data_IF_063538077193
#
_entry.id   IF_063538077193
#
_cell.length_a   1.000
_cell.length_b   1.000
_cell.length_c   1.000
_cell.angle_alpha   90.00
_cell.angle_beta   90.00
_cell.angle_gamma   90.00
#
_symmetry.space_group_name_H-M   'P 1'
#
loop_
_entity.id
_entity.type
_entity.pdbx_description
1 polymer ?
#
# COMPACT_ATOMS: atom_id res chain seq x y z
N UNK A 1 -23.94 14.50 37.43
CA UNK A 1 -23.26 13.79 37.85
C UNK A 1 -22.67 12.98 36.23
N UNK A 2 -21.61 13.27 35.31
CA UNK A 2 -20.76 12.34 34.38
C UNK A 2 -22.07 12.36 32.98
N UNK A 3 -21.36 12.78 31.40
CA UNK A 3 -20.42 13.13 30.97
C UNK A 3 -20.87 13.40 29.53
N UNK A 4 -20.83 14.29 29.04
CA UNK A 4 -20.70 14.07 27.51
C UNK A 4 -19.33 14.03 26.93
N UNK A 5 -19.00 12.97 26.79
CA UNK A 5 -18.03 12.28 26.11
C UNK A 5 -18.09 12.57 24.67
N UNK A 6 -17.85 13.54 24.54
CA UNK A 6 -17.51 13.92 23.03
C UNK A 6 -16.61 12.27 22.71
N UNK A 7 -17.33 11.68 21.62
CA UNK A 7 -16.44 10.61 20.64
C UNK A 7 -15.71 11.57 19.68
N UNK A 8 -14.51 11.56 19.94
CA UNK A 8 -14.17 12.15 18.86
C UNK A 8 -13.32 10.87 17.80
N UNK A 9 -14.51 9.96 17.10
CA UNK A 9 -13.97 9.53 16.25
C UNK A 9 -12.64 9.87 15.30
N UNK A 10 -11.41 9.62 15.71
CA UNK A 10 -10.36 9.22 14.84
C UNK A 10 -10.70 8.67 13.19
N UNK A 11 -11.18 9.63 12.28
CA UNK A 11 -10.39 9.36 10.96
C UNK A 11 -10.00 8.55 10.95
N UNK A 12 -9.25 7.75 10.98
CA UNK A 12 -8.28 6.90 10.63
C UNK A 12 -7.82 7.64 9.33
N UNK A 13 -6.86 8.21 9.67
CA UNK A 13 -6.00 8.65 8.14
C UNK A 13 -5.50 7.08 7.50
N UNK A 14 -6.70 6.84 6.54
CA UNK A 14 -5.50 5.70 5.56
C UNK A 14 -5.14 6.18 4.73
N UNK A 15 -3.44 6.65 5.62
CA UNK A 15 -2.38 7.12 4.50
C UNK A 15 -1.90 6.16 3.72
N UNK A 16 -1.85 5.94 2.97
CA UNK A 16 -1.43 5.06 1.43
C UNK A 16 -0.01 5.50 1.26
N UNK A 17 0.29 4.97 2.84
CA UNK A 17 1.77 5.01 2.78
C UNK A 17 2.49 4.78 1.71
N UNK A 18 2.69 5.29 0.37
CA UNK A 18 2.73 5.15 -0.90
C UNK A 18 4.88 5.09 -1.29
N UNK A 19 5.27 4.09 -1.12
CA UNK A 19 6.64 4.21 -1.90
C UNK A 19 7.15 4.88 -3.37
N UNK A 20 7.70 6.15 -2.80
CA UNK A 20 7.59 7.40 -3.60
C UNK A 20 8.58 6.92 -4.58
N UNK A 21 8.75 6.31 -6.44
CA UNK A 21 9.66 5.94 -7.28
C UNK A 21 10.09 7.62 -8.00
N UNK A 22 11.81 7.72 -7.88
CA UNK A 22 11.96 8.91 -9.09
C UNK A 22 12.43 7.57 -10.03
N UNK A 23 11.53 8.30 -11.38
CA UNK A 23 11.96 8.23 -12.66
C UNK A 23 12.74 8.64 -13.50
N UNK A 24 13.51 8.50 -14.60
CA UNK A 24 14.15 9.78 -15.18
C UNK A 24 13.34 8.78 -16.37
N UNK A 25 13.02 9.53 -17.20
CA UNK A 25 12.65 9.38 -18.24
C UNK A 25 13.33 9.51 -19.52
N UNK A 26 13.25 8.68 -21.41
CA UNK A 26 14.22 9.24 -22.41
C UNK A 26 14.95 10.60 -22.97
N UNK A 27 14.17 11.49 -22.28
CA UNK A 27 14.67 13.03 -22.31
C UNK A 27 15.29 13.45 -21.15
N UNK A 28 15.00 12.83 -19.85
CA UNK A 28 16.29 13.15 -18.68
C UNK A 28 15.59 14.36 -17.46
N UNK A 29 13.98 14.25 -18.48
CA UNK A 29 13.39 14.62 -17.03
C UNK A 29 12.60 13.95 -15.76
N UNK A 30 12.62 14.02 -14.79
CA UNK A 30 12.20 13.61 -13.87
C UNK A 30 10.75 13.62 -13.45
N UNK A 31 10.10 12.44 -13.30
CA UNK A 31 8.97 12.54 -13.03
C UNK A 31 9.03 11.56 -11.26
N UNK A 32 8.67 11.87 -10.49
CA UNK A 32 7.63 10.97 -9.25
C UNK A 32 6.87 10.22 -9.22
N UNK A 33 6.15 9.17 -9.05
CA UNK A 33 5.59 8.37 -9.24
C UNK A 33 5.25 7.15 -7.89
N UNK A 34 4.02 6.97 -7.57
CA UNK A 34 3.76 5.68 -6.41
C UNK A 34 3.85 4.45 -6.81
N UNK A 35 4.28 4.88 -8.27
CA UNK A 35 4.17 3.11 -9.00
C UNK A 35 5.58 2.46 -9.40
N UNK A 36 5.80 1.42 -9.09
CA UNK A 36 6.92 0.93 -9.43
C UNK A 36 7.02 0.32 -10.90
N UNK A 37 8.21 0.96 -11.82
CA UNK A 37 8.24 0.90 -13.08
C UNK A 37 9.45 0.82 -13.27
N UNK A 38 10.04 0.22 -14.25
CA UNK A 38 11.16 -0.40 -14.52
C UNK A 38 12.09 1.00 -14.44
N UNK A 39 13.64 1.07 -13.81
CA UNK A 39 14.21 2.08 -14.55
C UNK A 39 14.17 3.11 -13.40
N UNK A 40 12.58 2.78 -12.41
CA UNK A 40 12.49 4.15 -11.41
C UNK A 40 13.38 3.69 -10.09
N UNK A 41 13.88 4.65 -9.38
CA UNK A 41 14.20 4.32 -7.97
C UNK A 41 13.51 4.81 -6.93
N UNK A 42 13.28 4.08 -5.94
CA UNK A 42 12.53 4.22 -4.79
C UNK A 42 12.99 4.89 -3.83
N UNK A 43 12.69 6.30 -3.30
CA UNK A 43 13.01 7.10 -2.84
C UNK A 43 12.88 6.50 -1.11
N UNK A 44 13.87 6.19 -0.60
CA UNK A 44 13.89 6.50 1.17
C UNK A 44 13.42 7.45 1.95
N UNK A 45 12.68 7.90 2.21
CA UNK A 45 11.86 8.62 2.82
C UNK A 45 12.19 8.56 4.45
N UNK A 46 12.74 9.76 5.28
CA UNK A 46 13.33 9.80 6.43
C UNK A 46 11.69 9.41 7.21
N UNK A 47 11.43 8.54 7.85
CA UNK A 47 10.35 8.06 8.87
C UNK A 47 9.50 6.87 7.67
N UNK A 48 9.71 6.83 6.87
CA UNK A 48 9.63 5.57 5.88
C UNK A 48 9.56 4.62 6.62
N UNK A 49 8.34 3.68 7.03
CA UNK A 49 8.16 2.36 7.38
C UNK A 49 7.37 1.34 6.19
N UNK A 50 8.36 0.49 5.57
CA UNK A 50 7.52 0.04 4.67
C UNK A 50 6.70 -0.76 4.66
N UNK A 51 5.53 -0.65 4.05
CA UNK A 51 4.48 -1.89 4.42
C UNK A 51 4.75 -3.56 4.40
N UNK A 52 3.83 -4.40 5.14
CA UNK A 52 4.81 -5.55 4.77
C UNK A 52 4.24 -6.16 3.76
N UNK A 53 5.13 -6.81 2.64
CA UNK A 53 4.58 -7.51 1.65
C UNK A 53 3.21 -8.48 1.65
N UNK A 54 2.23 -7.65 0.90
CA UNK A 54 0.89 -8.92 0.89
C UNK A 54 1.33 -9.89 0.72
N UNK A 55 0.79 -11.15 1.23
CA UNK A 55 0.72 -11.89 1.30
C UNK A 55 -0.26 -12.63 0.36
N UNK A 56 0.50 -13.13 -0.91
CA UNK A 56 -0.30 -13.89 -1.77
C UNK A 56 -0.98 -15.24 -1.44
N UNK A 57 -2.05 -15.51 -0.81
CA UNK A 57 -2.69 -16.31 -0.82
C UNK A 57 -3.28 -17.69 -1.45
N UNK A 58 -2.45 -19.07 -2.08
CA UNK A 58 -3.06 -19.61 -2.91
C UNK A 58 -5.36 -19.63 -3.24
N UNK A 59 -5.27 -19.75 -4.21
CA UNK A 59 -6.93 -19.99 -4.31
C UNK A 59 -7.12 -21.22 -3.73
N UNK A 60 -8.38 -21.00 -2.93
CA UNK A 60 -9.50 -22.45 -2.28
C UNK A 60 -9.17 -23.35 -2.89
N UNK A 61 -9.08 -24.63 -2.82
CA UNK A 61 -9.00 -25.89 -3.45
C UNK A 61 -10.43 -26.44 -3.64
N UNK A 62 -11.06 -26.15 -4.91
CA UNK A 62 -12.63 -26.44 -4.81
C UNK A 62 -12.77 -28.18 -4.64
N UNK A 63 -13.55 -28.40 -3.83
CA UNK A 63 -13.95 -29.58 -3.31
C UNK A 63 -14.87 -30.17 -4.53
N UNK A 64 -14.49 -31.05 -5.39
CA UNK A 64 -15.29 -31.91 -5.99
C UNK A 64 -16.21 -32.68 -5.91
N UNK A 65 -17.16 -32.79 -5.67
CA UNK A 65 -17.85 -33.58 -5.23
C UNK A 65 -18.18 -35.19 -5.54
N UNK A 66 -18.21 -36.25 -4.50
CA UNK A 66 -18.13 -36.83 -5.15
C UNK A 66 -19.70 -37.37 -6.35
N UNK A 67 -19.56 -37.97 -7.39
CA UNK A 67 -21.13 -38.85 -7.80
C UNK A 67 -21.32 -39.73 -7.23
N UNK A 68 -22.52 -39.75 -7.22
CA UNK A 68 -23.47 -41.04 -6.50
C UNK A 68 -23.76 -42.06 -7.17
#
# INVERSE_FOLDING_TARGET
QLALAAGLMWAGAAGAQTTVYKCVDAQGRVEFTDTNKRGCKALDLPGYIPAPPQRSAPPPAVRQGSPA
#
